data_IF_941725991784
#
_entry.id   IF_941725991784
#
_cell.length_a   1.000
_cell.length_b   1.000
_cell.length_c   1.000
_cell.angle_alpha   90.00
_cell.angle_beta   90.00
_cell.angle_gamma   90.00
#
_symmetry.space_group_name_H-M   'P 1'
#
loop_
_entity.id
_entity.type
_entity.pdbx_description
1 polymer ?
#
# COMPACT_ATOMS: atom_id res chain seq x y z
N UNK A 1 11.32 -19.59 16.83
CA UNK A 1 10.90 -19.85 15.07
C UNK A 1 9.71 -18.56 15.61
N UNK A 2 8.84 -18.01 15.01
CA UNK A 2 8.24 -17.09 15.58
C UNK A 2 6.79 -18.01 15.52
N UNK A 3 5.95 -17.88 16.05
CA UNK A 3 4.07 -18.34 16.30
C UNK A 3 3.42 -17.91 15.59
N UNK A 4 2.23 -19.31 15.39
CA UNK A 4 1.07 -19.07 14.56
C UNK A 4 -0.11 -18.40 15.17
N UNK A 5 -0.97 -17.12 14.72
CA UNK A 5 -1.24 -16.66 15.60
C UNK A 5 -2.90 -17.32 15.97
N UNK A 6 -3.01 -18.57 15.03
CA UNK A 6 -4.18 -19.29 15.19
C UNK A 6 -3.88 -19.91 16.46
N UNK A 7 -2.77 -20.64 16.44
CA UNK A 7 -2.15 -22.28 17.74
C UNK A 7 -2.28 -21.18 18.84
N UNK A 8 -1.74 -20.41 18.84
CA UNK A 8 -0.59 -19.33 19.99
C UNK A 8 -2.20 -19.65 20.91
N UNK A 9 -1.43 -19.28 22.36
CA UNK A 9 -2.47 -19.54 23.31
C UNK A 9 -2.54 -17.97 24.09
N UNK A 10 -3.47 -17.22 23.90
CA UNK A 10 -3.27 -16.21 24.65
C UNK A 10 -4.22 -16.40 26.09
N UNK A 11 -4.23 -17.17 26.39
CA UNK A 11 -5.72 -17.04 27.48
C UNK A 11 -4.70 -16.57 28.89
N UNK A 12 -5.28 -15.40 29.30
CA UNK A 12 -4.83 -14.93 30.51
C UNK A 12 -3.86 -13.72 29.61
N UNK A 13 -3.43 -13.68 28.95
CA UNK A 13 -1.93 -13.15 28.00
C UNK A 13 -2.60 -11.53 27.67
N UNK A 14 -1.48 -10.85 27.95
CA UNK A 14 -1.73 -9.06 27.31
C UNK A 14 -0.81 -9.27 26.28
N UNK A 15 -1.75 -9.16 24.95
CA UNK A 15 -0.88 -9.15 23.67
C UNK A 15 -0.94 -7.45 23.45
N UNK A 16 -0.08 -7.03 23.37
CA UNK A 16 0.40 -5.60 21.97
C UNK A 16 0.21 -6.00 20.41
N UNK A 17 -0.74 -5.10 20.18
CA UNK A 17 -1.06 -5.04 18.62
C UNK A 17 -0.53 -4.30 17.59
N UNK A 18 0.09 -4.28 16.66
CA UNK A 18 0.53 -2.66 15.97
C UNK A 18 -0.62 -3.43 14.64
N UNK A 19 -1.32 -2.28 14.55
CA UNK A 19 -2.73 -2.13 13.43
C UNK A 19 -2.41 -0.67 12.92
N UNK A 20 -3.18 -1.12 11.56
CA UNK A 20 -3.01 0.32 11.06
C UNK A 20 -4.29 1.31 11.09
N UNK A 21 -4.80 1.81 11.91
CA UNK A 21 -5.85 2.76 12.17
C UNK A 21 -5.98 4.46 11.29
N UNK A 22 -4.65 4.56 10.83
CA UNK A 22 -4.84 5.66 10.03
C UNK A 22 -5.66 5.58 8.84
N UNK A 23 -7.13 5.87 9.41
CA UNK A 23 -8.45 6.15 8.63
C UNK A 23 -8.61 8.36 8.46
N UNK A 24 -9.13 8.43 7.41
CA UNK A 24 -9.89 9.84 6.99
C UNK A 24 -10.86 10.38 7.66
N UNK A 25 -10.59 11.11 8.28
CA UNK A 25 -12.04 12.10 9.54
C UNK A 25 -11.98 12.87 8.82
N UNK A 26 -13.24 13.36 8.72
CA UNK A 26 -13.96 15.29 8.02
C UNK A 26 -14.97 15.15 9.02
N UNK A 27 -14.74 16.50 9.71
CA UNK A 27 -15.41 17.19 10.63
C UNK A 27 -16.13 16.03 11.70
N UNK A 28 -14.68 15.73 12.11
CA UNK A 28 -14.69 14.80 12.89
C UNK A 28 -15.33 13.17 13.10
N UNK A 29 -16.02 12.97 11.78
CA UNK A 29 -16.28 11.68 11.28
C UNK A 29 -15.50 10.72 10.69
N UNK A 30 -15.65 9.60 11.08
CA UNK A 30 -14.50 8.34 10.24
C UNK A 30 -15.20 8.65 8.10
N UNK A 31 -15.07 8.61 7.34
CA UNK A 31 -15.13 8.67 5.91
C UNK A 31 -15.18 7.33 5.35
N UNK A 32 -13.79 6.50 6.05
CA UNK A 32 -13.34 5.57 5.83
C UNK A 32 -13.30 4.64 6.59
N UNK A 33 -13.77 3.29 7.04
CA UNK A 33 -13.53 2.29 8.33
C UNK A 33 -12.78 1.46 7.89
N UNK A 34 -12.10 1.25 6.20
CA UNK A 34 -11.87 -0.34 5.92
C UNK A 34 -10.43 -0.89 6.71
N UNK A 35 -9.80 -0.27 7.31
CA UNK A 35 -8.70 -0.26 7.86
C UNK A 35 -9.16 -0.97 9.10
N UNK A 36 -9.86 -0.29 9.97
CA UNK A 36 -10.26 -0.67 11.24
C UNK A 36 -10.63 -1.95 11.17
N UNK A 37 -11.67 -2.09 9.98
CA UNK A 37 -12.56 -3.30 9.80
C UNK A 37 -11.22 -4.58 9.46
N UNK A 38 -10.51 -3.95 9.17
CA UNK A 38 -9.09 -4.96 8.31
C UNK A 38 -8.57 -5.64 9.55
N UNK A 39 -8.54 -5.05 10.53
CA UNK A 39 -7.96 -5.54 12.06
C UNK A 39 -8.83 -6.27 12.47
N UNK A 40 -9.95 -6.01 12.59
CA UNK A 40 -10.67 -7.32 13.57
C UNK A 40 -10.46 -7.99 13.24
N UNK A 41 -10.37 -9.27 12.73
CA UNK A 41 -10.13 -10.85 12.82
C UNK A 41 -9.26 -10.69 13.51
N UNK A 42 -8.33 -10.05 14.02
CA UNK A 42 -6.77 -10.45 14.51
C UNK A 42 -7.51 -9.99 15.75
N UNK A 43 -7.71 -8.78 16.20
CA UNK A 43 -8.48 -8.62 17.69
C UNK A 43 -9.27 -9.25 17.96
N UNK A 44 -10.22 -9.50 17.25
CA UNK A 44 -11.46 -10.82 18.32
C UNK A 44 -11.14 -11.69 18.11
N UNK A 45 -9.98 -12.03 17.22
CA UNK A 45 -9.79 -14.12 17.82
C UNK A 45 -8.54 -13.85 18.74
N UNK A 46 -7.79 -12.62 19.52
CA UNK A 46 -7.29 -12.59 20.59
C UNK A 46 -7.98 -12.43 21.82
N UNK A 47 -9.21 -12.14 21.49
CA UNK A 47 -10.23 -11.78 22.69
C UNK A 47 -10.59 -12.85 22.88
N UNK A 48 -11.60 -13.39 22.16
CA UNK A 48 -12.17 -14.89 21.86
C UNK A 48 -11.09 -16.29 22.38
N UNK A 49 -9.85 -16.17 22.10
CA UNK A 49 -9.45 -17.00 22.95
C UNK A 49 -8.48 -16.50 24.51
N UNK A 50 -9.34 -15.83 25.35
CA UNK A 50 -9.15 -15.16 26.74
C UNK A 50 -8.04 -14.34 26.79
N UNK A 51 -7.35 -13.59 26.28
CA UNK A 51 -6.54 -12.42 26.15
C UNK A 51 -7.16 -11.09 26.05
N UNK A 52 -5.92 -10.23 26.73
CA UNK A 52 -6.48 -8.75 26.49
C UNK A 52 -5.89 -7.99 25.36
N UNK A 53 -6.23 -6.98 24.85
CA UNK A 53 -5.41 -6.19 23.39
C UNK A 53 -5.02 -5.20 23.99
N UNK A 54 -3.90 -4.45 23.80
CA UNK A 54 -2.91 -3.21 23.93
C UNK A 54 -2.78 -2.72 22.48
N UNK A 55 -3.51 -1.71 22.18
CA UNK A 55 -3.67 -1.38 20.73
C UNK A 55 -2.82 -0.22 20.45
N UNK A 56 -1.39 -0.50 19.21
CA UNK A 56 -0.92 0.50 19.08
C UNK A 56 -1.20 0.79 17.36
N UNK A 57 -1.33 1.78 17.16
CA UNK A 57 -1.61 2.64 15.55
C UNK A 57 -0.85 3.98 15.87
N UNK A 58 -1.06 4.38 14.57
CA UNK A 58 -0.56 6.03 14.22
C UNK A 58 -1.76 6.71 13.38
N UNK A 59 -2.12 7.74 13.25
CA UNK A 59 -2.86 8.91 12.56
C UNK A 59 -1.81 9.86 11.86
N UNK A 60 -2.06 9.97 10.57
CA UNK A 60 -1.42 10.89 9.63
C UNK A 60 -0.30 11.10 9.67
N UNK A 61 0.57 12.54 9.74
CA UNK A 61 1.74 12.22 10.11
C UNK A 61 2.51 13.82 10.99
N UNK A 62 2.21 13.73 12.24
CA UNK A 62 2.54 14.90 13.40
C UNK A 62 3.86 15.21 12.97
N UNK A 63 4.80 14.47 12.44
CA UNK A 63 6.37 14.90 12.80
C UNK A 63 7.03 15.25 14.03
N UNK A 64 6.70 14.00 15.25
CA UNK A 64 7.04 13.93 16.09
C UNK A 64 6.63 14.82 17.17
N UNK A 65 5.30 15.54 16.68
CA UNK A 65 4.57 16.75 17.56
C UNK A 65 3.46 16.35 17.91
N UNK A 66 3.02 16.20 19.15
CA UNK A 66 1.26 16.62 19.61
C UNK A 66 0.09 17.25 18.58
N UNK A 67 -0.90 16.63 18.14
CA UNK A 67 -1.66 17.86 17.23
C UNK A 67 -3.23 16.79 17.64
N UNK A 68 -3.96 17.43 18.47
CA UNK A 68 -4.97 16.92 18.97
C UNK A 68 -5.86 16.82 17.83
N UNK A 69 -6.04 17.29 16.47
CA UNK A 69 -6.53 16.43 15.66
C UNK A 69 -6.21 15.46 14.76
N UNK A 70 -5.26 15.13 15.30
CA UNK A 70 -4.39 13.17 14.97
C UNK A 70 -4.67 12.54 16.38
N UNK A 71 -5.16 12.85 17.15
CA UNK A 71 -5.47 11.91 18.02
C UNK A 71 -6.21 10.50 18.11
N UNK A 72 -5.30 9.64 18.18
CA UNK A 72 -6.51 8.38 18.33
C UNK A 72 -7.56 8.38 19.16
N UNK A 73 -7.96 9.17 20.35
CA UNK A 73 -8.66 9.11 21.17
C UNK A 73 -10.18 9.63 19.98
N UNK A 74 -10.32 9.76 18.55
CA UNK A 74 -10.90 10.46 17.93
C UNK A 74 -11.84 9.28 17.46
N UNK A 75 -11.08 7.79 17.98
CA UNK A 75 -12.15 6.77 16.90
C UNK A 75 -12.02 5.14 18.08
N UNK A 76 -11.40 6.02 18.98
CA UNK A 76 -12.40 5.19 20.41
C UNK A 76 -13.50 4.38 19.94
N UNK A 77 -14.54 5.23 20.20
CA UNK A 77 -16.47 5.01 19.83
C UNK A 77 -16.27 4.32 18.66
N UNK A 78 -15.52 4.34 17.68
CA UNK A 78 -15.71 3.08 16.56
C UNK A 78 -15.15 2.30 16.81
N UNK A 79 -13.88 1.94 17.12
CA UNK A 79 -12.97 0.88 17.71
C UNK A 79 -14.00 0.12 18.70
N UNK A 80 -14.57 0.25 19.50
CA UNK A 80 -15.53 0.10 20.57
C UNK A 80 -16.77 -0.80 19.94
N UNK A 81 -17.35 -0.04 19.23
CA UNK A 81 -18.24 -0.37 18.61
C UNK A 81 -18.47 -1.46 17.72
N UNK A 82 -16.61 -1.61 16.55
CA UNK A 82 -16.61 -2.53 15.85
C UNK A 82 -16.39 -3.99 16.20
N UNK A 83 -15.35 -3.85 17.86
CA UNK A 83 -15.33 -4.23 18.61
C UNK A 83 -16.09 -5.60 19.70
N UNK A 84 -17.19 -4.71 19.84
CA UNK A 84 -18.44 -4.60 20.69
C UNK A 84 -18.19 -5.21 22.38
N UNK A 85 -16.72 -4.44 22.64
CA UNK A 85 -16.54 -4.25 23.96
C UNK A 85 -16.09 -3.26 24.21
N UNK A 86 -15.88 -2.63 25.34
CA UNK A 86 -15.42 -0.98 25.51
C UNK A 86 -13.89 -1.28 25.27
N UNK A 87 -13.76 -0.50 25.00
CA UNK A 87 -12.51 0.51 24.82
C UNK A 87 -11.85 1.61 25.58
N UNK A 88 -11.10 1.17 26.26
CA UNK A 88 -9.94 2.26 27.30
C UNK A 88 -9.12 2.89 26.45
N UNK A 89 -8.59 4.19 26.99
CA UNK A 89 -7.67 5.09 26.31
C UNK A 89 -6.59 5.61 27.20
N UNK A 90 -5.38 5.52 26.38
CA UNK A 90 -4.22 5.61 27.24
C UNK A 90 -3.55 7.13 26.17
N UNK A 91 -3.81 8.31 26.98
CA UNK A 91 -2.84 9.37 26.29
C UNK A 91 -1.69 9.84 26.06
N UNK A 92 -0.99 8.81 26.71
CA UNK A 92 0.25 8.69 26.64
C UNK A 92 1.14 7.32 26.39
N UNK A 93 1.61 6.81 25.25
CA UNK A 93 2.24 5.46 25.51
C UNK A 93 3.23 5.44 26.13
N UNK A 94 3.85 6.14 26.92
CA UNK A 94 4.89 5.89 27.57
C UNK A 94 4.47 5.90 29.37
N UNK A 95 3.15 6.12 29.52
CA UNK A 95 2.71 6.70 31.02
C UNK A 95 1.09 5.55 31.09
N UNK A 96 1.23 4.57 30.21
CA UNK A 96 0.01 3.73 30.46
C UNK A 96 0.15 2.60 31.39
N UNK A 97 1.61 2.58 32.30
CA UNK A 97 1.78 1.27 32.78
C UNK A 97 0.51 0.51 33.88
N UNK A 98 -0.28 1.53 34.21
CA UNK A 98 -1.34 0.98 35.47
C UNK A 98 -2.69 0.60 34.68
N UNK A 99 -2.55 0.98 33.50
CA UNK A 99 -3.78 0.89 33.06
C UNK A 99 -3.68 -0.37 32.20
N UNK A 100 -2.67 -0.76 31.24
CA UNK A 100 -1.94 -1.79 31.05
C UNK A 100 -1.79 -3.11 32.39
N UNK A 101 -1.64 -2.71 33.39
CA UNK A 101 -1.16 -3.60 34.73
C UNK A 101 -2.93 -3.56 35.21
N UNK A 102 -3.89 -3.17 34.64
CA UNK A 102 -4.64 -3.22 35.30
C UNK A 102 -6.23 -4.29 34.54
N UNK A 103 -5.83 -4.71 33.09
CA UNK A 103 -6.35 -5.04 32.17
C UNK A 103 -6.19 -6.61 32.27
N UNK A 104 -7.50 -6.84 32.29
CA UNK A 104 -8.30 -8.41 32.88
C UNK A 104 -8.39 -9.09 31.34
N UNK A 105 -8.12 -10.25 31.00
CA UNK A 105 -9.04 -10.98 29.84
C UNK A 105 -10.29 -10.04 29.28
N UNK A 106 -10.31 -9.65 27.78
CA UNK A 106 -11.63 -9.46 27.23
C UNK A 106 -11.25 -7.99 27.25
N UNK A 107 -10.42 -7.31 28.62
CA UNK A 107 -10.29 -5.46 28.13
C UNK A 107 -9.51 -5.64 27.14
N UNK A 108 -9.69 -4.17 26.21
CA UNK A 108 -9.23 -3.63 25.35
C UNK A 108 -8.59 -2.31 25.68
N UNK A 109 -7.14 -1.96 25.21
CA UNK A 109 -6.65 -0.50 25.82
C UNK A 109 -6.16 -0.16 24.84
N UNK A 110 -6.42 1.29 23.95
CA UNK A 110 -5.73 2.07 22.97
C UNK A 110 -4.68 2.77 23.01
N UNK A 111 -3.72 2.93 22.78
CA UNK A 111 -2.82 3.84 22.99
C UNK A 111 -2.63 5.10 22.25
N UNK A 112 -2.11 5.77 23.03
CA UNK A 112 -2.11 7.60 21.60
C UNK A 112 -1.44 6.87 20.38
N UNK A 113 -1.41 8.06 19.69
CA UNK A 113 -0.88 8.40 18.37
C UNK A 113 1.01 7.92 18.54
N UNK A 114 1.15 6.98 18.35
CA UNK A 114 2.45 6.24 18.09
C UNK A 114 3.68 7.54 17.59
N UNK A 115 3.22 8.43 16.45
CA UNK A 115 3.99 9.31 15.44
C UNK A 115 3.83 10.93 16.37
N UNK A 116 3.35 10.96 17.30
CA UNK A 116 3.34 11.97 18.22
C UNK A 116 5.02 11.85 19.11
N UNK A 117 5.36 10.79 19.01
CA UNK A 117 6.87 10.99 19.53
C UNK A 117 8.02 10.34 18.36
N UNK A 118 9.02 11.31 18.28
CA UNK A 118 9.91 10.94 17.70
C UNK A 118 10.92 9.83 17.15
N UNK A 119 10.55 9.24 18.36
CA UNK A 119 11.49 7.54 18.85
C UNK A 119 10.49 7.19 17.61
N UNK A 120 9.18 6.68 17.65
CA UNK A 120 8.11 5.75 16.45
C UNK A 120 9.04 5.83 15.24
N UNK A 121 9.11 6.92 14.75
CA UNK A 121 10.30 6.52 14.01
C UNK A 121 11.45 6.66 13.40
N UNK A 122 12.64 7.11 14.83
CA UNK A 122 13.59 6.36 14.96
C UNK A 122 14.42 7.71 14.11
N UNK A 123 13.62 9.35 13.47
CA UNK A 123 14.13 10.23 12.70
C UNK A 123 14.35 11.67 13.75
N UNK A 124 15.85 12.03 14.21
CA UNK A 124 16.14 13.29 14.22
C UNK A 124 15.38 14.03 13.65
N UNK A 125 14.66 15.13 14.95
CA UNK A 125 13.48 16.55 14.23
C UNK A 125 14.48 17.36 15.05
N UNK A 126 14.09 18.85 13.36
CA UNK A 126 14.78 20.00 13.72
C UNK A 126 16.02 19.84 13.25
N UNK A 127 16.76 19.39 13.11
CA UNK A 127 17.96 18.95 12.44
C UNK A 127 18.11 18.79 10.69
N UNK A 128 18.67 19.43 9.87
CA UNK A 128 19.18 19.37 8.98
C UNK A 128 19.87 17.75 8.32
N UNK A 129 19.63 16.94 7.12
CA UNK A 129 20.41 16.39 6.80
C UNK A 129 22.24 16.76 7.45
N UNK A 130 22.53 17.82 6.32
CA UNK A 130 23.45 18.44 5.76
C UNK A 130 24.25 18.78 6.95
N UNK A 131 23.46 19.36 8.74
CA UNK A 131 23.98 19.89 9.34
C UNK A 131 25.10 18.76 9.80
N UNK A 132 26.45 19.23 10.48
CA UNK A 132 27.48 18.35 10.88
C UNK A 132 27.33 17.19 12.15
N UNK A 133 26.31 18.27 12.62
CA UNK A 133 25.97 16.97 14.23
C UNK A 133 24.59 16.15 13.53
N UNK A 134 24.36 15.92 12.74
CA UNK A 134 23.09 15.22 12.26
C UNK A 134 23.17 14.13 12.39
N UNK A 135 24.82 12.91 12.21
CA UNK A 135 25.00 11.79 12.54
C UNK A 135 24.92 11.37 14.08
N UNK A 136 25.27 12.64 14.79
CA UNK A 136 25.23 12.39 16.34
C UNK A 136 23.89 11.88 16.80
N UNK A 137 23.33 13.59 16.37
CA UNK A 137 21.62 13.49 16.59
C UNK A 137 20.50 12.03 16.28
N UNK A 138 21.15 11.25 15.13
CA UNK A 138 20.92 10.48 14.46
C UNK A 138 20.96 9.25 15.67
N UNK A 139 22.49 8.85 16.10
CA UNK A 139 22.83 7.82 16.75
C UNK A 139 21.91 7.75 18.23
N UNK A 140 21.56 9.19 18.85
CA UNK A 140 21.23 9.55 20.06
C UNK A 140 19.60 9.40 19.86
N UNK A 141 18.96 9.35 18.59
CA UNK A 141 17.29 9.32 18.49
C UNK A 141 17.65 7.68 18.11
N UNK A 142 18.15 7.08 17.59
CA UNK A 142 18.60 5.22 17.79
C UNK A 142 18.42 4.89 18.76
N UNK A 143 19.14 5.32 19.87
CA UNK A 143 19.04 4.99 21.36
C UNK A 143 17.69 5.12 21.98
N UNK A 144 17.48 6.37 21.63
CA UNK A 144 15.71 6.85 22.70
C UNK A 144 14.95 5.75 21.92
N UNK A 145 14.64 5.39 20.31
CA UNK A 145 13.67 4.38 19.93
C UNK A 145 13.80 3.17 20.48
N UNK A 146 15.11 2.75 20.93
CA UNK A 146 15.09 1.11 21.75
C UNK A 146 14.25 1.49 22.57
N UNK A 147 15.16 2.38 23.67
CA UNK A 147 13.99 2.65 24.86
C UNK A 147 12.28 3.16 25.05
N UNK A 148 11.89 3.61 24.06
CA UNK A 148 10.34 3.38 23.21
C UNK A 148 9.83 2.48 23.68
N UNK A 149 10.86 1.47 22.61
CA UNK A 149 9.62 0.12 21.96
C UNK A 149 10.34 -0.46 23.40
N UNK A 150 11.30 -0.58 24.23
CA UNK A 150 11.51 -1.25 24.97
C UNK A 150 9.95 -0.94 26.43
N UNK A 151 10.18 0.36 26.39
CA UNK A 151 8.89 0.53 27.19
C UNK A 151 7.59 0.15 26.85
N UNK A 152 6.79 0.22 24.93
CA UNK A 152 5.86 -0.32 24.63
C UNK A 152 6.06 -1.82 25.01
N UNK A 153 7.02 -2.68 24.78
CA UNK A 153 7.18 -4.26 24.82
C UNK A 153 6.62 -4.19 26.49
N UNK A 154 7.05 -3.63 27.20
CA UNK A 154 6.66 -3.74 28.90
C UNK A 154 5.37 -4.00 29.24
N UNK A 155 4.76 -3.58 28.66
CA UNK A 155 2.73 -3.81 28.71
C UNK A 155 2.36 -4.73 28.45
N UNK A 156 3.36 -5.66 27.87
CA UNK A 156 2.49 -7.00 27.34
C UNK A 156 3.58 -8.42 27.22
N UNK A 157 2.74 -9.36 27.41
CA UNK A 157 3.24 -10.97 26.97
C UNK A 157 3.94 -11.46 25.58
N UNK A 158 3.06 -10.98 24.78
CA UNK A 158 3.21 -11.12 23.78
C UNK A 158 3.14 -10.12 22.41
N UNK A 159 3.57 -9.66 21.24
CA UNK A 159 3.41 -8.98 20.64
C UNK A 159 2.92 -9.04 19.09
N UNK A 160 2.23 -8.76 18.39
CA UNK A 160 1.93 -9.28 17.17
C UNK A 160 1.68 -7.83 16.17
N UNK A 161 2.36 -8.40 14.84
CA UNK A 161 2.46 -7.09 13.48
C UNK A 161 1.23 -7.52 12.87
N UNK A 162 0.46 -6.76 12.58
CA UNK A 162 -0.82 -6.60 11.98
C UNK A 162 -1.07 -5.31 11.19
N UNK A 163 0.02 -4.47 10.83
CA UNK A 163 -0.55 -3.61 9.69
C UNK A 163 0.90 -3.44 8.34
N UNK A 164 0.23 -3.96 7.46
CA UNK A 164 1.13 -3.88 6.46
C UNK A 164 1.37 -2.90 5.70
N UNK A 165 0.61 -2.05 5.92
CA UNK A 165 0.75 -0.48 5.55
C UNK A 165 2.02 0.18 5.85
N UNK A 166 2.49 -0.46 7.03
CA UNK A 166 3.70 0.38 7.52
C UNK A 166 4.61 -0.82 7.50
N UNK A 167 4.92 -1.81 7.36
CA UNK A 167 5.88 -2.98 7.63
C UNK A 167 7.35 -2.67 7.03
N UNK A 168 7.21 -1.95 5.73
CA UNK A 168 8.35 -1.59 4.61
C UNK A 168 9.21 -0.39 6.05
N UNK A 169 8.79 0.00 7.01
CA UNK A 169 9.53 0.67 7.81
C UNK A 169 10.17 0.23 9.27
N UNK A 170 11.41 0.13 9.87
CA UNK A 170 11.69 -0.18 10.27
C UNK A 170 11.57 0.98 12.02
N UNK A 171 10.03 1.31 12.77
CA UNK A 171 9.80 1.83 13.40
C UNK A 171 9.64 1.41 14.52
N UNK A 172 9.91 1.65 15.85
CA UNK A 172 9.64 1.31 16.51
C UNK A 172 8.71 0.68 17.41
N UNK A 173 7.55 0.63 16.76
CA UNK A 173 6.25 -0.45 17.20
C UNK A 173 6.03 -1.19 16.06
N UNK A 174 6.53 -1.10 14.87
CA UNK A 174 6.80 -2.31 13.10
C UNK A 174 7.85 -3.38 13.38
N UNK A 175 9.19 -2.99 13.89
CA UNK A 175 10.16 -4.00 14.28
C UNK A 175 10.90 -3.61 15.52
N UNK A 176 11.43 -2.74 15.99
CA UNK A 176 12.65 -2.72 16.60
C UNK A 176 11.70 -3.36 18.32
N UNK A 177 10.35 -3.23 18.85
CA UNK A 177 10.12 -3.75 19.56
C UNK A 177 10.10 -5.39 20.02
N UNK A 178 10.23 -5.92 18.64
CA UNK A 178 10.71 -7.56 18.31
C UNK A 178 11.77 -8.03 19.36
N UNK A 179 12.66 -7.09 18.94
CA UNK A 179 14.18 -7.35 20.71
C UNK A 179 13.58 -7.58 21.70
N UNK A 180 12.63 -6.80 22.01
CA UNK A 180 12.27 -7.38 23.99
C UNK A 180 11.37 -8.34 24.03
N UNK A 181 10.77 -9.20 22.96
CA UNK A 181 10.11 -10.46 22.84
C UNK A 181 10.73 -11.73 22.91
N UNK A 182 10.44 -12.89 23.21
CA UNK A 182 11.43 -14.07 22.55
C UNK A 182 10.60 -14.52 20.99
N UNK A 183 11.23 -15.30 20.50
CA UNK A 183 10.79 -15.62 19.23
C UNK A 183 9.46 -16.39 19.04
N UNK A 184 9.11 -17.05 20.05
CA UNK A 184 7.90 -17.64 20.70
C UNK A 184 6.65 -17.03 20.77
N UNK A 185 7.24 -15.58 21.40
CA UNK A 185 5.99 -14.59 21.33
C UNK A 185 5.86 -13.76 20.57
N UNK A 186 6.06 -13.64 19.33
CA UNK A 186 6.27 -12.71 18.03
C UNK A 186 5.23 -13.38 17.20
N UNK A 187 4.17 -12.67 16.38
CA UNK A 187 3.29 -13.39 15.61
C UNK A 187 2.91 -12.52 14.24
N UNK A 188 2.51 -12.53 13.21
CA UNK A 188 1.77 -11.89 12.35
C UNK A 188 0.31 -12.22 12.98
N UNK A 189 -0.50 -10.66 12.67
CA UNK A 189 -1.69 -11.04 12.62
C UNK A 189 -2.23 -11.17 11.15
N UNK A 190 -3.67 -11.61 11.04
CA UNK A 190 -4.36 -12.47 10.08
C UNK A 190 -4.06 -11.55 8.81
N UNK A 191 -4.23 -10.25 8.44
CA UNK A 191 -4.20 -9.45 7.68
C UNK A 191 -2.34 -9.16 7.12
N UNK A 192 -1.94 -8.95 8.09
CA UNK A 192 -0.67 -9.68 7.62
C UNK A 192 -0.30 -10.72 7.12
N UNK A 193 -1.00 -11.88 7.56
CA UNK A 193 -0.58 -13.36 7.28
C UNK A 193 -1.04 -13.30 5.74
N UNK A 194 -2.61 -12.26 5.07
CA UNK A 194 -3.26 -12.43 4.16
C UNK A 194 -2.94 -11.38 2.94
N UNK A 195 -1.91 -10.65 3.64
CA UNK A 195 -1.20 -9.69 2.74
C UNK A 195 0.46 -10.27 1.84
N UNK A 196 1.04 -10.70 2.99
CA UNK A 196 2.49 -11.36 2.86
C UNK A 196 2.13 -12.52 1.60
N UNK A 197 1.04 -13.63 1.84
CA UNK A 197 0.41 -14.74 1.18
C UNK A 197 0.61 -14.16 -0.18
N UNK A 198 -0.55 -12.78 -0.12
CA UNK A 198 -1.15 -12.30 -1.26
C UNK A 198 0.36 -12.38 -2.57
N UNK A 199 1.45 -11.28 -1.71
CA UNK A 199 2.43 -11.58 -2.20
C UNK A 199 3.80 -12.14 -2.88
N UNK A 200 3.65 -13.06 -1.98
CA UNK A 200 4.19 -14.93 -2.45
C UNK A 200 3.45 -15.54 -3.41
N UNK A 201 2.01 -15.14 -3.40
CA UNK A 201 1.39 -16.07 -4.55
C UNK A 201 1.62 -14.82 -6.02
N UNK A 202 2.29 -13.58 -6.16
CA UNK A 202 2.89 -13.18 -7.21
C UNK A 202 4.75 -12.92 -7.49
N UNK A 203 5.14 -13.22 -6.56
CA UNK A 203 6.46 -13.27 -6.33
C UNK A 203 7.36 -14.49 -6.56
N UNK A 204 6.70 -15.56 -6.09
CA UNK A 204 7.16 -16.94 -5.26
C UNK A 204 6.16 -17.85 -5.96
N UNK A 205 5.52 -18.07 -5.56
CA UNK A 205 4.32 -19.51 -6.44
C UNK A 205 3.33 -18.93 -7.31
N UNK A 206 4.30 -18.11 -8.43
CA UNK A 206 3.78 -17.89 -9.56
C UNK A 206 2.80 -19.07 -10.46
N UNK A 207 1.69 -18.80 -10.70
CA UNK A 207 0.93 -19.57 -11.69
C UNK A 207 1.32 -18.96 -12.59
N UNK A 208 1.47 -19.56 -14.28
CA UNK A 208 1.36 -18.94 -15.13
C UNK A 208 0.25 -19.18 -16.37
N UNK A 209 -0.06 -18.48 -17.03
CA UNK A 209 1.12 -17.27 -17.76
C UNK A 209 0.51 -15.77 -16.23
N UNK A 210 1.62 -15.43 -16.21
CA UNK A 210 1.40 -14.35 -15.21
C UNK A 210 1.42 -13.24 -15.80
N UNK A 211 1.39 -11.89 -15.89
CA UNK A 211 0.72 -10.83 -16.20
C UNK A 211 0.76 -9.56 -15.46
N UNK A 212 1.73 -8.83 -15.33
CA UNK A 212 1.78 -7.68 -14.76
C UNK A 212 1.06 -6.20 -15.23
N UNK A 213 0.20 -5.62 -14.65
CA UNK A 213 -0.48 -4.30 -15.47
C UNK A 213 -0.22 -3.15 -14.47
N UNK A 214 0.94 -2.21 -15.27
CA UNK A 214 2.04 -1.19 -14.40
C UNK A 214 1.23 -0.31 -15.09
N UNK A 215 0.69 0.51 -14.72
CA UNK A 215 0.06 2.31 -15.00
C UNK A 215 0.55 3.40 -14.30
N UNK A 216 0.27 4.89 -14.53
CA UNK A 216 0.32 6.02 -14.03
C UNK A 216 1.29 6.89 -14.79
N UNK A 217 1.74 7.69 -14.21
CA UNK A 217 2.11 8.92 -14.72
C UNK A 217 3.73 8.61 -15.09
N UNK A 218 4.47 8.38 -13.94
CA UNK A 218 5.68 8.28 -14.24
C UNK A 218 6.90 7.25 -14.26
N UNK A 219 7.59 6.93 -15.13
CA UNK A 219 8.25 5.96 -15.44
C UNK A 219 9.87 5.55 -13.87
N UNK A 220 9.70 6.64 -13.39
CA UNK A 220 11.02 7.20 -12.70
C UNK A 220 10.36 6.27 -11.30
N UNK A 221 8.89 6.29 -11.01
CA UNK A 221 8.52 5.78 -9.84
C UNK A 221 7.90 4.14 -9.89
N UNK A 222 8.23 3.67 -11.33
CA UNK A 222 7.83 2.58 -11.35
C UNK A 222 8.75 1.78 -11.67
N UNK A 223 10.38 2.33 -12.12
CA UNK A 223 11.58 1.47 -12.47
C UNK A 223 11.61 -0.03 -11.50
N UNK A 224 11.84 0.39 -10.63
CA UNK A 224 12.09 -0.75 -9.49
C UNK A 224 11.17 -1.99 -9.57
N UNK A 225 10.02 -1.55 -9.55
CA UNK A 225 9.31 -2.53 -9.26
C UNK A 225 9.15 -3.44 -11.06
N UNK A 226 9.59 -2.54 -12.27
CA UNK A 226 9.10 -3.40 -13.48
C UNK A 226 10.65 -3.75 -13.51
N UNK A 227 11.79 -4.03 -13.05
CA UNK A 227 13.12 -4.14 -12.91
C UNK A 227 12.73 -5.57 -12.32
N UNK A 228 11.88 -6.07 -11.15
CA UNK A 228 11.77 -7.25 -10.82
C UNK A 228 11.10 -7.62 -11.19
N UNK A 229 9.81 -7.68 -11.79
CA UNK A 229 9.28 -8.39 -12.26
C UNK A 229 9.55 -8.86 -13.77
N UNK A 230 10.56 -8.07 -14.43
CA UNK A 230 10.37 -8.57 -15.80
C UNK A 230 11.67 -10.31 -16.01
N UNK A 231 12.09 -10.63 -14.49
CA UNK A 231 12.68 -12.35 -14.33
C UNK A 231 10.97 -13.04 -13.71
N UNK A 232 10.39 -12.21 -13.93
CA UNK A 232 9.30 -13.25 -13.65
C UNK A 232 7.71 -13.19 -13.97
N UNK A 233 7.20 -12.29 -15.00
CA UNK A 233 6.18 -11.85 -15.67
C UNK A 233 6.55 -12.58 -17.31
N UNK A 234 4.97 -13.48 -17.42
CA UNK A 234 4.98 -13.59 -19.07
C UNK A 234 4.75 -12.42 -20.03
N UNK A 235 4.00 -11.61 -19.43
CA UNK A 235 3.38 -10.12 -20.24
C UNK A 235 3.41 -8.93 -19.02
N UNK A 236 3.56 -7.76 -19.94
CA UNK A 236 3.34 -6.65 -19.17
C UNK A 236 3.08 -5.68 -19.82
N UNK A 237 2.07 -5.10 -19.25
CA UNK A 237 1.11 -3.98 -19.73
C UNK A 237 1.88 -2.84 -18.90
N UNK A 238 2.06 -1.85 -19.63
CA UNK A 238 2.52 -0.79 -19.33
C UNK A 238 1.41 0.16 -19.45
N UNK A 239 0.69 1.19 -18.94
CA UNK A 239 -0.19 2.31 -19.50
C UNK A 239 -0.32 3.29 -18.83
N UNK A 240 -1.19 4.33 -19.00
CA UNK A 240 -1.00 5.41 -18.48
C UNK A 240 -0.08 6.89 -19.36
N UNK A 241 0.15 7.84 -18.24
CA UNK A 241 0.90 8.75 -18.38
C UNK A 241 2.86 8.38 -19.03
N UNK A 242 2.99 7.15 -17.87
CA UNK A 242 4.35 6.79 -18.50
C UNK A 242 5.05 6.22 -19.76
N UNK A 243 3.67 5.99 -20.44
CA UNK A 243 4.12 5.40 -22.22
C UNK A 243 4.17 6.72 -23.07
N UNK A 244 4.03 8.37 -22.40
CA UNK A 244 4.09 8.87 -23.60
C UNK A 244 6.15 9.31 -23.27
N UNK A 245 6.79 8.80 -22.29
CA UNK A 245 7.95 8.28 -22.31
C UNK A 245 9.01 8.02 -22.93
N UNK A 246 8.15 6.63 -23.32
CA UNK A 246 8.54 5.43 -23.95
C UNK A 246 8.17 5.88 -25.84
N UNK A 247 6.92 6.39 -26.11
CA UNK A 247 6.90 7.26 -27.42
C UNK A 247 7.76 7.78 -27.55
N UNK A 248 7.79 8.70 -26.80
CA UNK A 248 9.13 10.00 -27.07
C UNK A 248 10.45 9.63 -27.42
N UNK A 249 10.79 8.70 -26.73
CA UNK A 249 12.17 7.55 -26.82
C UNK A 249 12.54 7.47 -28.29
N UNK A 250 11.09 7.05 -28.62
CA UNK A 250 11.13 6.38 -30.00
C UNK A 250 11.25 7.38 -31.23
N UNK A 251 11.07 8.65 -30.67
CA UNK A 251 10.59 10.12 -31.29
C UNK A 251 9.47 10.52 -31.73
N UNK A 252 8.64 9.46 -31.51
CA UNK A 252 7.05 9.81 -31.29
C UNK A 252 6.46 11.66 -30.88
N UNK A 253 5.40 11.54 -31.90
CA UNK A 253 4.83 12.59 -31.11
C UNK A 253 3.55 12.90 -30.03
N UNK A 254 3.48 13.51 -28.98
CA UNK A 254 3.26 13.67 -27.75
C UNK A 254 2.19 14.47 -27.51
N UNK A 255 2.06 15.65 -28.18
CA UNK A 255 1.57 16.56 -27.38
C UNK A 255 2.02 17.47 -26.48
N UNK A 256 0.83 17.77 -25.83
CA UNK A 256 1.57 18.48 -24.48
C UNK A 256 1.28 17.15 -23.52
N UNK A 257 1.44 15.87 -23.54
CA UNK A 257 1.36 14.12 -22.27
C UNK A 257 1.99 14.90 -21.59
N UNK A 258 2.17 13.98 -20.46
CA UNK A 258 3.26 14.21 -19.50
C UNK A 258 4.27 13.61 -19.98
N UNK A 259 5.73 14.19 -19.41
CA UNK A 259 6.78 13.12 -20.21
C UNK A 259 8.36 13.43 -19.17
N UNK A 260 8.78 12.26 -19.13
CA UNK A 260 10.84 12.13 -18.11
C UNK A 260 11.49 12.10 -19.10
N UNK A 261 11.85 13.76 -20.05
CA UNK A 261 12.66 13.81 -20.97
C UNK A 261 14.07 12.78 -20.01
N UNK A 262 14.52 13.22 -19.39
CA UNK A 262 15.52 12.68 -18.63
C UNK A 262 15.41 11.13 -18.17
N UNK A 263 14.55 10.50 -18.52
CA UNK A 263 14.30 8.81 -18.58
C UNK A 263 13.83 7.96 -20.00
N UNK A 264 14.34 8.72 -20.95
CA UNK A 264 13.93 8.64 -22.40
C UNK A 264 14.83 7.16 -22.65
N UNK A 265 16.29 7.10 -22.02
CA UNK A 265 17.15 6.09 -22.07
C UNK A 265 16.86 4.96 -21.23
N UNK A 266 16.25 5.39 -19.77
CA UNK A 266 15.56 4.03 -19.27
C UNK A 266 13.98 3.33 -19.52
N UNK A 267 13.63 4.21 -20.41
CA UNK A 267 12.57 3.19 -21.29
C UNK A 267 13.02 2.59 -21.83
N UNK A 268 14.23 2.81 -22.94
CA UNK A 268 14.38 2.09 -23.94
C UNK A 268 14.96 0.85 -23.71
N UNK A 269 16.00 1.03 -22.07
CA UNK A 269 16.62 0.07 -21.54
C UNK A 269 15.33 -0.77 -20.95
N UNK A 270 14.37 -0.70 -20.20
CA UNK A 270 13.36 -1.08 -19.69
C UNK A 270 12.59 -2.49 -21.43
N UNK A 271 12.58 -1.72 -22.73
CA UNK A 271 12.25 -2.60 -23.75
C UNK A 271 13.32 -3.37 -23.91
N UNK A 272 14.54 -3.64 -23.50
CA UNK A 272 15.39 -4.13 -24.02
C UNK A 272 15.56 -5.56 -22.89
N UNK A 273 15.40 -5.36 -21.72
CA UNK A 273 15.33 -6.08 -21.03
C UNK A 273 13.96 -6.62 -21.09
N UNK A 274 12.77 -6.55 -21.14
CA UNK A 274 11.64 -7.36 -21.51
C UNK A 274 12.00 -8.19 -22.77
N UNK A 275 12.75 -7.88 -23.69
CA UNK A 275 12.58 -8.26 -25.13
C UNK A 275 14.03 -9.67 -24.48
N UNK A 276 14.92 -9.43 -23.39
CA UNK A 276 16.09 -10.45 -23.23
C UNK A 276 15.59 -11.24 -22.16
N UNK A 277 14.70 -11.42 -21.76
CA UNK A 277 13.92 -11.80 -20.49
C UNK A 277 12.38 -13.03 -20.93
N UNK A 278 12.46 -12.65 -22.42
CA UNK A 278 11.10 -13.10 -23.37
C UNK A 278 9.87 -12.95 -22.71
N UNK A 279 9.70 -11.85 -22.02
CA UNK A 279 8.25 -10.65 -22.02
C UNK A 279 7.55 -10.00 -22.88
N UNK A 280 6.39 -10.33 -22.73
CA UNK A 280 5.62 -9.48 -24.28
C UNK A 280 5.33 -8.39 -23.22
N UNK A 281 6.26 -7.43 -23.81
CA UNK A 281 5.92 -6.13 -23.60
C UNK A 281 4.23 -5.58 -24.18
N UNK A 282 3.64 -4.69 -23.61
CA UNK A 282 1.84 -4.70 -24.31
C UNK A 282 2.52 -2.83 -24.18
N UNK A 283 2.00 -2.09 -25.08
CA UNK A 283 1.33 -0.89 -24.90
C UNK A 283 0.25 -0.36 -25.68
N UNK A 284 -0.31 0.73 -25.42
CA UNK A 284 -1.44 1.35 -25.73
C UNK A 284 -1.10 1.44 -27.50
N UNK A 285 -1.97 1.30 -28.50
CA UNK A 285 -1.74 1.50 -29.81
C UNK A 285 -2.33 2.86 -30.20
N UNK A 286 -3.52 3.11 -29.88
CA UNK A 286 -4.19 4.17 -29.74
C UNK A 286 -4.56 4.75 -27.73
N UNK A 287 -4.77 6.02 -28.38
CA UNK A 287 -5.12 6.99 -27.03
C UNK A 287 -6.49 7.69 -27.38
N UNK A 288 -6.89 7.94 -25.68
CA UNK A 288 -7.74 9.20 -26.02
C UNK A 288 -7.07 10.40 -25.65
N UNK A 289 -7.32 11.80 -26.48
CA UNK A 289 -6.29 12.76 -26.52
C UNK A 289 -7.47 13.89 -25.84
N UNK A 290 -7.38 14.84 -25.34
CA UNK A 290 -7.81 16.46 -24.99
C UNK A 290 -7.21 17.42 -25.00
N UNK A 291 -7.48 18.56 -25.62
CA UNK A 291 -7.31 19.70 -25.02
C UNK A 291 -7.76 20.95 -23.74
N UNK A 292 -7.94 19.95 -23.38
CA UNK A 292 -8.57 20.79 -22.10
C UNK A 292 -9.20 19.88 -20.46
N UNK A 293 -7.95 18.95 -19.75
CA UNK A 293 -8.21 18.66 -18.37
C UNK A 293 -7.87 20.08 -17.55
N UNK A 294 -9.07 19.82 -16.75
CA UNK A 294 -8.67 20.46 -15.31
C UNK A 294 -7.99 19.48 -14.43
N UNK A 295 -7.04 19.58 -14.01
CA UNK A 295 -6.20 18.91 -12.90
C UNK A 295 -7.29 19.10 -11.26
N UNK A 296 -7.74 20.28 -10.98
CA UNK A 296 -8.22 20.80 -9.91
C UNK A 296 -9.22 19.83 -9.68
N UNK A 297 -10.28 19.53 -10.73
CA UNK A 297 -11.64 19.37 -10.29
C UNK A 297 -11.54 17.47 -11.17
N UNK A 298 -10.71 17.45 -11.62
CA UNK A 298 -10.65 15.79 -12.55
C UNK A 298 -11.67 16.01 -13.39
N UNK A 299 -12.13 17.15 -14.15
CA UNK A 299 -13.49 16.77 -15.51
C UNK A 299 -12.60 17.89 -16.62
N UNK A 300 -13.53 17.44 -17.82
CA UNK A 300 -13.37 18.57 -19.14
C UNK A 300 -13.45 19.99 -18.61
N UNK A 301 -12.34 20.55 -19.44
CA UNK A 301 -12.59 21.97 -18.79
C UNK A 301 -14.32 22.34 -20.10
N UNK A 302 -15.26 23.51 -19.69
CA UNK A 302 -15.91 23.43 -20.83
C UNK A 302 -15.23 24.52 -22.12
N UNK A 303 -15.87 23.62 -23.51
CA UNK A 303 -15.50 23.76 -24.59
C UNK A 303 -14.63 23.42 -25.38
N UNK A 304 -13.98 22.29 -24.19
CA UNK A 304 -12.74 21.49 -24.71
C UNK A 304 -13.40 20.60 -25.57
N UNK A 305 -12.14 19.61 -26.25
CA UNK A 305 -12.83 18.51 -27.06
C UNK A 305 -11.54 17.39 -26.87
N UNK A 306 -12.53 16.18 -27.03
CA UNK A 306 -11.62 14.96 -26.88
C UNK A 306 -11.68 13.88 -28.41
N UNK A 307 -10.71 13.12 -28.18
CA UNK A 307 -11.10 12.54 -29.58
C UNK A 307 -9.59 11.23 -29.40
N UNK A 308 -9.93 10.26 -30.36
CA UNK A 308 -8.76 9.04 -30.15
C UNK A 308 -7.77 9.26 -31.46
N UNK A 309 -6.70 9.66 -30.98
CA UNK A 309 -5.62 9.68 -31.94
C UNK A 309 -4.40 8.52 -31.50
N UNK A 310 -3.27 8.00 -32.41
CA UNK A 310 -1.88 7.40 -32.34
C UNK A 310 -1.77 7.69 -31.45
N UNK A 311 -0.98 6.78 -30.18
CA UNK A 311 -0.49 6.89 -28.84
C UNK A 311 1.20 7.57 -29.05
N UNK A 312 1.42 7.31 -30.96
CA UNK A 312 2.68 7.66 -30.72
C UNK A 312 2.65 8.98 -32.23
N UNK A 313 1.18 9.30 -32.01
CA UNK A 313 1.29 10.59 -32.78
C UNK A 313 -0.08 11.32 -32.42
N UNK A 314 0.51 12.17 -31.33
CA UNK A 314 -0.81 13.33 -30.42
C UNK A 314 -0.53 14.21 -31.03
N UNK A 315 -1.42 14.78 -31.39
CA UNK A 315 -1.44 16.33 -31.91
C UNK A 315 -1.17 17.81 -30.85
N UNK A 316 -0.63 18.39 -31.76
CA UNK A 316 -0.08 19.90 -30.51
C UNK A 316 -1.15 20.23 -30.00
N UNK A 317 -1.13 20.28 -28.81
CA UNK A 317 -2.10 21.29 -28.09
C UNK A 317 -3.33 20.04 -27.60
N UNK A 318 -2.97 18.57 -27.41
CA UNK A 318 -3.84 17.82 -26.84
C UNK A 318 -2.79 16.91 -26.15
N UNK A 319 -3.06 16.62 -25.10
CA UNK A 319 -2.59 15.80 -24.18
C UNK A 319 -3.57 13.98 -24.17
N UNK A 320 -2.63 12.67 -23.83
CA UNK A 320 -3.12 11.87 -23.86
C UNK A 320 -3.87 11.55 -22.47
N UNK A 321 -5.22 11.49 -21.95
CA UNK A 321 -5.75 10.95 -20.52
C UNK A 321 -6.32 9.69 -20.90
N UNK A 322 -6.30 8.90 -21.73
CA UNK A 322 -7.07 7.42 -21.47
C UNK A 322 -6.37 6.65 -22.75
N UNK A 323 -6.67 4.87 -22.28
CA UNK A 323 -6.11 3.97 -23.24
C UNK A 323 -7.63 4.25 -24.40
N UNK A 324 -6.79 4.12 -25.68
CA UNK A 324 -7.97 4.33 -26.89
C UNK A 324 -8.86 3.15 -26.74
N UNK A 325 -9.87 2.89 -28.06
CA UNK A 325 -10.46 1.88 -27.99
C UNK A 325 -9.88 0.53 -28.32
N UNK A 326 -8.73 0.48 -29.16
CA UNK A 326 -7.81 -0.82 -29.80
C UNK A 326 -6.71 -0.99 -29.06
N UNK A 327 -6.25 0.26 -27.79
CA UNK A 327 -5.67 -0.60 -26.96
C UNK A 327 -6.67 -1.44 -25.71
N UNK A 328 -7.93 -0.90 -25.18
CA UNK A 328 -8.58 -1.52 -24.34
C UNK A 328 -9.06 -2.91 -24.89
N UNK A 329 -9.13 -3.43 -26.30
CA UNK A 329 -9.37 -4.74 -26.05
C UNK A 329 -7.81 -5.66 -26.62
N UNK A 330 -7.00 -4.79 -26.88
CA UNK A 330 -5.51 -5.27 -26.67
C UNK A 330 -5.14 -5.53 -25.15
N UNK A 331 -5.69 -4.76 -24.62
CA UNK A 331 -5.33 -5.33 -22.88
C UNK A 331 -5.80 -6.52 -22.16
N UNK A 332 -7.38 -6.22 -22.88
CA UNK A 332 -8.25 -7.31 -22.34
C UNK A 332 -8.22 -8.49 -22.88
N UNK A 333 -7.11 -8.83 -24.08
CA UNK A 333 -6.96 -9.92 -24.71
C UNK A 333 -6.09 -10.62 -23.66
N UNK A 334 -5.15 -9.69 -23.81
CA UNK A 334 -3.79 -10.19 -23.03
C UNK A 334 -3.51 -10.37 -21.55
N UNK A 335 -4.89 -10.18 -21.24
CA UNK A 335 -5.62 -10.51 -19.72
C UNK A 335 -5.87 -12.07 -19.31
N UNK A 336 -6.37 -12.25 -20.70
CA UNK A 336 -7.70 -13.38 -20.83
C UNK A 336 -6.74 -14.76 -21.01
N UNK A 337 -7.10 -15.37 -20.33
CA UNK A 337 -6.31 -16.76 -19.68
C UNK A 337 -5.01 -16.28 -19.07
N UNK A 338 -4.58 -15.45 -18.57
CA UNK A 338 -3.68 -15.52 -17.10
C UNK A 338 -4.19 -16.10 -15.78
N UNK A 339 -3.22 -16.92 -15.37
CA UNK A 339 -3.34 -17.66 -14.00
C UNK A 339 -2.84 -16.86 -12.81
N UNK A 340 -2.09 -15.69 -13.18
CA UNK A 340 -1.81 -14.95 -11.91
C UNK A 340 -2.00 -13.24 -12.57
N UNK A 341 -2.47 -12.61 -11.82
CA UNK A 341 -2.39 -11.02 -12.45
C UNK A 341 -2.10 -9.84 -11.47
N UNK A 342 -1.01 -9.18 -11.58
CA UNK A 342 -0.67 -8.24 -10.67
C UNK A 342 -1.48 -6.99 -11.37
N UNK A 343 -2.42 -5.91 -11.27
CA UNK A 343 -2.64 -4.51 -11.29
C UNK A 343 -1.98 -3.60 -9.90
N UNK A 344 -1.12 -2.75 -10.99
CA UNK A 344 -0.79 -1.14 -10.36
C UNK A 344 -0.57 -0.03 -10.67
N UNK A 345 -1.42 0.78 -10.51
CA UNK A 345 -1.86 1.66 -11.40
C UNK A 345 -3.10 2.04 -12.71
N UNK A 346 -3.69 2.96 -12.87
CA UNK A 346 -4.61 3.04 -14.10
C UNK A 346 -4.17 3.15 -15.16
N UNK A 347 -5.04 2.98 -16.19
CA UNK A 347 -4.88 3.24 -17.50
C UNK A 347 -4.81 4.69 -18.41
N UNK A 348 -5.43 5.54 -17.22
CA UNK A 348 -6.21 6.66 -17.73
C UNK A 348 -6.65 7.84 -16.07
N UNK A 349 -6.87 8.87 -16.44
CA UNK A 349 -6.99 9.54 -15.57
C UNK A 349 -8.60 9.20 -14.67
N UNK A 350 -8.46 8.25 -14.14
CA UNK A 350 -9.76 7.47 -14.18
C UNK A 350 -10.42 7.75 -13.39
N UNK A 351 -10.45 9.29 -12.60
CA UNK A 351 -10.97 10.06 -11.82
C UNK A 351 -13.06 10.55 -12.44
N UNK A 352 -12.13 11.09 -13.65
CA UNK A 352 -13.14 11.71 -14.77
C UNK A 352 -13.98 10.71 -15.58
N UNK A 353 -14.98 10.70 -15.47
CA UNK A 353 -15.88 9.72 -15.77
C UNK A 353 -15.81 9.40 -18.09
N UNK A 354 -15.12 10.32 -18.43
CA UNK A 354 -15.21 10.63 -20.05
C UNK A 354 -13.14 9.85 -20.34
N UNK A 355 -12.81 9.71 -19.17
CA UNK A 355 -11.68 9.05 -19.24
C UNK A 355 -11.14 7.61 -18.17
N UNK A 356 -12.18 7.16 -18.13
CA UNK A 356 -11.97 5.77 -17.09
C UNK A 356 -12.14 4.54 -17.87
N UNK A 357 -12.52 4.54 -19.45
CA UNK A 357 -12.78 3.08 -20.61
C UNK A 357 -11.45 2.68 -20.53
N UNK A 358 -10.24 2.80 -20.28
CA UNK A 358 -9.17 2.34 -20.73
C UNK A 358 -9.14 1.52 -18.59
N UNK A 359 -9.11 1.93 -17.69
CA UNK A 359 -9.21 1.51 -16.57
C UNK A 359 -9.91 0.54 -16.19
N UNK A 360 -11.08 0.96 -16.74
CA UNK A 360 -12.64 0.12 -16.56
C UNK A 360 -12.49 -1.45 -17.67
N UNK A 361 -11.52 -1.04 -18.54
CA UNK A 361 -11.58 -2.31 -19.34
C UNK A 361 -10.36 -3.07 -19.06
N UNK A 362 -9.73 -2.78 -18.42
CA UNK A 362 -8.68 -3.54 -17.71
C UNK A 362 -9.37 -4.66 -16.41
N UNK A 363 -9.86 -3.66 -15.74
CA UNK A 363 -10.41 -4.44 -14.27
C UNK A 363 -11.29 -5.20 -14.82
N UNK A 364 -12.64 -4.69 -15.95
CA UNK A 364 -13.49 -6.23 -16.04
C UNK A 364 -12.77 -7.50 -16.66
N UNK A 365 -11.56 -7.19 -17.18
CA UNK A 365 -10.94 -8.46 -17.62
C UNK A 365 -10.09 -9.08 -16.82
N UNK A 366 -9.78 -8.47 -15.67
CA UNK A 366 -9.61 -8.86 -14.62
C UNK A 366 -10.56 -9.80 -13.51
N UNK A 367 -11.52 -9.27 -13.78
CA UNK A 367 -12.91 -9.73 -13.14
C UNK A 367 -12.58 -11.04 -13.85
N UNK A 368 -12.99 -11.38 -15.21
CA UNK A 368 -13.15 -12.42 -16.06
C UNK A 368 -12.64 -13.22 -15.40
N UNK A 369 -11.02 -12.89 -15.61
CA UNK A 369 -9.97 -13.94 -15.32
C UNK A 369 -9.92 -14.45 -13.88
N UNK A 370 -10.50 -13.54 -13.17
CA UNK A 370 -10.76 -14.12 -11.67
C UNK A 370 -11.80 -14.85 -11.44
N UNK A 371 -12.81 -14.82 -12.04
CA UNK A 371 -13.96 -15.66 -12.20
C UNK A 371 -13.39 -16.97 -12.81
N UNK A 372 -12.38 -17.19 -13.71
CA UNK A 372 -12.09 -18.68 -14.45
C UNK A 372 -10.90 -18.74 -13.63
N UNK A 373 -10.68 -18.45 -12.39
CA UNK A 373 -9.83 -19.12 -11.06
C UNK A 373 -8.63 -18.47 -11.63
N UNK A 374 -8.00 -17.67 -11.83
CA UNK A 374 -6.40 -16.49 -11.73
C UNK A 374 -6.72 -16.36 -10.32
N UNK A 375 -5.81 -16.03 -9.87
CA UNK A 375 -5.41 -15.09 -8.90
C UNK A 375 -4.83 -13.78 -9.41
N UNK A 376 -5.92 -13.13 -8.42
CA UNK A 376 -5.38 -11.44 -9.10
C UNK A 376 -5.21 -10.62 -7.77
N UNK A 377 -4.35 -9.88 -7.83
CA UNK A 377 -3.36 -9.03 -6.90
C UNK A 377 -3.53 -7.06 -7.46
N UNK A 378 -4.59 -6.48 -6.60
CA UNK A 378 -4.58 -5.60 -7.05
C UNK A 378 -3.98 -4.21 -5.53
N UNK A 379 -3.11 -3.65 -6.32
CA UNK A 379 -2.47 -2.85 -5.52
C UNK A 379 -2.12 -1.15 -6.01
N UNK A 380 -1.86 -0.68 -4.53
CA UNK A 380 -1.72 1.18 -5.39
C UNK A 380 -3.14 2.08 -5.02
N UNK A 381 -3.32 3.04 -3.99
CA UNK A 381 -4.09 3.82 -3.91
C UNK A 381 -5.27 4.08 -5.44
N UNK A 382 -4.52 4.10 -6.51
CA UNK A 382 -5.91 4.36 -7.80
C UNK A 382 -5.98 3.02 -8.41
N UNK A 383 -5.25 2.08 -8.32
CA UNK A 383 -5.82 0.99 -8.70
C UNK A 383 -7.09 0.13 -7.89
N UNK A 384 -6.81 0.49 -6.29
CA UNK A 384 -8.18 0.28 -5.66
C UNK A 384 -9.10 1.15 -5.67
N UNK A 385 -9.03 2.41 -5.82
CA UNK A 385 -10.08 3.18 -6.06
C UNK A 385 -11.01 2.75 -7.27
N UNK A 386 -9.70 2.84 -8.28
CA UNK A 386 -11.08 2.03 -9.54
C UNK A 386 -11.54 0.88 -9.47
N UNK A 387 -11.05 0.01 -8.53
CA UNK A 387 -11.81 -1.49 -8.02
C UNK A 387 -13.63 -0.63 -7.54
N UNK A 388 -12.73 0.47 -6.74
CA UNK A 388 -14.23 1.23 -5.69
C UNK A 388 -15.19 1.57 -6.98
N UNK A 389 -14.61 2.37 -7.68
CA UNK A 389 -15.38 2.93 -8.71
C UNK A 389 -16.08 2.12 -9.79
N UNK A 390 -15.43 0.92 -10.00
CA UNK A 390 -16.15 0.08 -10.81
C UNK A 390 -16.78 -0.76 -10.27
N UNK A 391 -17.08 -0.88 -9.30
CA UNK A 391 -17.82 -1.98 -8.51
C UNK A 391 -17.40 -3.60 -9.05
N UNK A 392 -15.49 -3.49 -8.21
CA UNK A 392 -15.09 -4.68 -8.91
C UNK A 392 -14.14 -5.53 -7.83
N UNK A 393 -14.76 -4.49 -6.36
CA UNK A 393 -13.98 -4.89 -5.26
C UNK A 393 -14.32 -6.54 -4.91
N UNK A 394 -15.57 -6.91 -5.12
CA UNK A 394 -15.92 -8.31 -4.71
C UNK A 394 -15.63 -9.32 -5.82
N UNK A 395 -14.74 -8.89 -6.82
CA UNK A 395 -14.34 -9.57 -8.21
C UNK A 395 -13.09 -9.79 -8.52
N UNK A 396 -12.39 -9.80 -7.16
CA UNK A 396 -11.09 -10.20 -7.47
C UNK A 396 -10.60 -10.75 -6.51
N UNK A 397 -8.91 -11.77 -6.42
CA UNK A 397 -8.72 -12.13 -5.57
C UNK A 397 -8.73 -11.56 -4.11
N UNK A 398 -7.67 -10.55 -4.56
CA UNK A 398 -7.12 -9.78 -3.48
C UNK A 398 -6.55 -8.13 -3.45
N UNK A 399 -7.17 -6.84 -2.86
CA UNK A 399 -6.65 -6.01 -2.84
C UNK A 399 -6.13 -5.66 -1.01
N UNK A 400 -4.70 -5.18 -1.70
CA UNK A 400 -3.87 -5.01 -0.86
C UNK A 400 -4.02 -3.29 -0.26
N UNK A 401 -4.16 -3.52 1.40
CA UNK A 401 -4.22 -2.58 2.17
C UNK A 401 -2.93 -1.49 2.18
N UNK A 402 -1.64 -2.28 1.45
CA UNK A 402 0.02 -2.05 1.67
C UNK A 402 0.36 -1.27 1.06
N UNK A 403 -0.33 -0.27 0.03
CA UNK A 403 0.15 0.90 -0.49
C UNK A 403 2.05 0.81 -1.02
N UNK A 404 2.60 1.57 0.30
CA UNK A 404 4.07 1.56 -0.53
C UNK A 404 4.76 0.50 0.20
N UNK A 405 4.35 -0.50 0.71
CA UNK A 405 5.04 -1.80 1.52
C UNK A 405 4.81 -2.85 0.73
N UNK A 406 3.39 -3.12 -0.30
CA UNK A 406 3.32 -3.82 -1.28
C UNK A 406 4.14 -3.49 -2.06
N UNK A 407 4.63 -2.20 -2.60
CA UNK A 407 5.07 -1.46 -3.99
C UNK A 407 6.59 -1.85 -3.54
N UNK A 408 7.42 -1.77 -2.16
CA UNK A 408 8.66 -2.20 -1.61
C UNK A 408 8.79 -3.74 -1.55
N UNK A 409 7.53 -4.54 -1.39
CA UNK A 409 8.11 -6.01 -1.39
C UNK A 409 7.87 -6.64 -2.85
N UNK A 410 7.45 -5.61 -3.84
CA UNK A 410 7.18 -6.31 -5.51
C UNK A 410 8.69 -6.21 -5.91
N UNK A 411 9.14 -4.82 -5.41
CA UNK A 411 10.49 -4.72 -5.97
C UNK A 411 11.77 -5.60 -4.95
N UNK A 412 11.23 -6.64 -4.72
CA UNK A 412 12.06 -7.51 -3.83
C UNK A 412 12.70 -7.15 -2.32
N UNK A 413 12.07 -6.32 -1.94
CA UNK A 413 12.59 -5.55 -1.09
C UNK A 413 12.32 -6.32 0.11
N UNK A 414 12.88 -6.82 1.62
CA UNK A 414 12.80 -7.02 2.57
C UNK A 414 12.03 -5.84 3.20
N UNK A 415 10.82 -6.49 4.12
CA UNK A 415 9.85 -5.74 4.63
C UNK A 415 10.44 -6.01 6.68
N UNK A 416 10.75 -4.83 6.81
CA UNK A 416 11.47 -5.05 8.43
C UNK A 416 10.59 -5.50 9.57
N UNK A 417 8.96 -4.89 9.20
CA UNK A 417 8.07 -5.76 10.11
C UNK A 417 7.88 -7.17 9.73
N UNK A 418 7.98 -7.67 8.84
CA UNK A 418 7.95 -9.14 8.31
C UNK A 418 9.22 -10.01 9.03
N UNK A 419 10.40 -9.11 8.92
CA UNK A 419 11.17 -10.07 9.03
C UNK A 419 11.60 -9.94 10.73
N UNK A 420 11.27 -8.85 11.21
CA UNK A 420 11.34 -8.47 12.54
C UNK A 420 10.22 -9.96 13.46
N UNK A 421 9.15 -10.10 13.08
CA UNK A 421 8.56 -11.64 13.30
C UNK A 421 9.68 -12.65 13.35
N UNK A 422 10.34 -12.61 12.18
CA UNK A 422 10.95 -14.42 11.76
C UNK A 422 12.34 -14.39 12.11
N UNK A 423 12.90 -13.41 12.55
CA UNK A 423 14.26 -13.39 13.09
C UNK A 423 14.26 -13.53 14.44
#
# INVERSE_FOLDING_TARGET
>A
MASNIKSYDFKGKKAIVRVDFNVPIQDGKITDDTRIRGALPTLKLILEKGGSLIIMSHMGKPKGKVKPELSLSQIVDTVSKELGVPVQFAPDCQKADEQAAALKPGDVLLLENLRFYPEEEGKPVGIDKEDPAYEEAKKAMKASQKEFAKKLASYADCWVMDAFGTAHRKHASTAVIADYFKPEDRMLGLLMEKEVQAVNNVLSDIKRPFIAIMGGSKVSTKIGIIENLLGKVDKLILCGGMTYTFAKAHGGEIGDSIVEMDKLDVALDVEKKAKENGVELIMAPDAVVTNGLDFATMSLKPGSEYKVAPATAVPAGFEGVDAGPEAQKKFAAAIKGCKTILWNGPAGVFECDEFCAGSRAIGNAIAEATAEGAFSLIGGGDSVACCTKFGLTDKVSYISTGGGALLEAIEGKVLPGVAAVNE
#
